data_IF_603014474920
#
_entry.id   IF_603014474920
#
_cell.length_a   1.000
_cell.length_b   1.000
_cell.length_c   1.000
_cell.angle_alpha   90.00
_cell.angle_beta   90.00
_cell.angle_gamma   90.00
#
_symmetry.space_group_name_H-M   'P 1'
#
loop_
_entity.id
_entity.type
_entity.pdbx_description
1 polymer ?
#
# COMPACT_ATOMS: atom_id res chain seq x y z
N UNK A 1 23.33 14.18 4.97
CA UNK A 1 22.97 12.59 5.11
C UNK A 1 21.52 12.63 4.51
N UNK A 2 20.71 11.79 4.37
CA UNK A 2 18.97 11.97 3.86
C UNK A 2 19.41 11.18 5.16
N UNK A 3 18.23 12.03 5.95
CA UNK A 3 17.46 11.48 7.32
C UNK A 3 16.37 10.25 7.13
N UNK A 4 15.68 9.96 5.73
CA UNK A 4 15.47 9.02 5.32
C UNK A 4 16.01 7.84 5.46
N UNK A 5 17.13 7.91 5.39
CA UNK A 5 17.91 6.13 4.79
C UNK A 5 18.07 5.47 6.30
N UNK A 6 17.34 6.07 7.05
CA UNK A 6 17.25 5.45 9.01
C UNK A 6 15.69 4.87 8.63
N UNK A 7 14.89 5.69 8.07
CA UNK A 7 13.84 5.34 7.97
C UNK A 7 12.97 5.12 6.81
N UNK A 8 13.86 5.38 5.39
CA UNK A 8 13.33 5.17 4.55
C UNK A 8 13.19 3.73 4.06
N UNK A 9 12.37 3.95 2.71
CA UNK A 9 11.73 3.31 2.37
C UNK A 9 12.03 3.13 0.32
N UNK A 10 12.05 1.84 -0.12
CA UNK A 10 12.33 1.85 -1.82
C UNK A 10 10.92 1.08 -2.53
N UNK A 11 10.23 1.64 -3.29
CA UNK A 11 8.98 1.14 -3.25
C UNK A 11 9.30 -0.16 -4.56
N UNK A 12 8.61 -0.82 -4.77
CA UNK A 12 9.59 -1.55 -6.07
C UNK A 12 7.94 -2.27 -6.25
N UNK A 13 8.04 -2.13 -8.06
CA UNK A 13 6.51 -2.71 -8.75
C UNK A 13 6.01 -4.07 -8.63
N UNK A 14 4.44 -4.25 -8.55
CA UNK A 14 4.23 -5.70 -7.70
C UNK A 14 4.39 -5.94 -9.37
N UNK A 15 4.36 -7.46 -9.23
CA UNK A 15 3.82 -8.33 -10.80
C UNK A 15 2.08 -8.68 -10.48
N UNK A 16 1.13 -9.62 -11.57
CA UNK A 16 0.53 -10.06 -11.50
C UNK A 16 0.32 -11.33 -10.13
N UNK A 17 1.87 -11.98 -9.97
CA UNK A 17 1.87 -12.95 -8.83
C UNK A 17 2.02 -12.64 -7.55
N UNK A 18 1.90 -11.57 -7.27
CA UNK A 18 1.97 -10.69 -5.94
C UNK A 18 0.91 -10.72 -5.58
N UNK A 19 -0.63 -11.03 -6.18
CA UNK A 19 -1.76 -10.66 -5.25
C UNK A 19 -1.88 -11.22 -4.31
N UNK A 20 -1.72 -13.13 -4.49
CA UNK A 20 -1.70 -13.07 -2.88
C UNK A 20 -1.05 -13.11 -1.73
N UNK A 21 0.15 -12.55 -1.95
CA UNK A 21 0.81 -11.56 -0.84
C UNK A 21 0.45 -10.24 -0.38
N UNK A 22 -0.24 -9.72 -1.17
CA UNK A 22 -1.03 -8.09 -1.22
C UNK A 22 -2.51 -8.17 -0.32
N UNK A 23 -3.18 -9.25 -0.77
CA UNK A 23 -4.18 -9.31 -0.42
C UNK A 23 -4.10 -10.20 1.23
N UNK A 24 -3.25 -10.67 1.58
CA UNK A 24 -2.81 -11.63 2.72
C UNK A 24 -2.19 -10.25 3.38
N UNK A 25 -2.06 -9.35 3.14
CA UNK A 25 -1.45 -8.31 3.95
C UNK A 25 -2.54 -7.43 3.70
N UNK A 26 -2.88 -6.65 2.83
CA UNK A 26 -4.16 -5.93 3.04
C UNK A 26 -5.41 -6.30 4.10
N UNK A 27 -5.39 -7.56 4.61
CA UNK A 27 -6.22 -8.59 5.22
C UNK A 27 -6.18 -8.27 6.55
N UNK A 28 -4.75 -7.83 7.04
CA UNK A 28 -4.17 -7.83 8.17
C UNK A 28 -4.10 -6.32 8.36
N UNK A 29 -3.76 -5.93 8.03
CA UNK A 29 -3.81 -3.96 7.93
C UNK A 29 -5.57 -3.73 8.21
N UNK A 30 -6.28 -4.16 7.61
CA UNK A 30 -7.67 -3.98 7.42
C UNK A 30 -8.47 -4.78 8.73
N UNK A 31 -7.80 -5.89 9.54
CA UNK A 31 -8.98 -6.70 9.98
C UNK A 31 -9.27 -6.50 11.18
N UNK A 32 -8.93 -5.60 11.45
CA UNK A 32 -9.23 -4.86 13.17
C UNK A 32 -10.01 -3.94 13.02
N UNK A 33 -9.91 -2.95 12.31
CA UNK A 33 -10.88 -1.80 11.65
C UNK A 33 -12.26 -2.54 11.47
N UNK A 34 -11.84 -3.79 10.39
CA UNK A 34 -13.41 -4.29 10.15
C UNK A 34 -14.35 -5.00 10.87
N UNK A 35 -13.74 -5.88 11.78
CA UNK A 35 -13.81 -6.41 12.85
C UNK A 35 -14.82 -5.67 14.10
N UNK A 36 -14.06 -4.43 14.25
CA UNK A 36 -14.23 -2.96 15.13
C UNK A 36 -16.15 -2.89 14.25
N UNK A 37 -16.32 -2.70 13.39
CA UNK A 37 -17.13 -2.42 12.35
C UNK A 37 -18.30 -3.47 12.47
N UNK A 38 -17.71 -4.74 12.43
CA UNK A 38 -18.91 -5.54 12.40
C UNK A 38 -18.96 -6.11 10.75
N UNK A 39 -17.47 -5.59 9.72
CA UNK A 39 -17.49 -5.81 8.68
C UNK A 39 -16.52 -6.77 7.60
N UNK A 40 -15.99 -7.61 9.08
CA UNK A 40 -15.45 -8.24 8.35
C UNK A 40 -15.29 -9.57 7.74
N UNK A 41 -14.94 -9.35 6.06
CA UNK A 41 -15.50 -10.42 5.51
C UNK A 41 -13.62 -10.65 4.57
N UNK A 42 -13.35 -11.68 4.77
CA UNK A 42 -12.13 -11.89 3.87
C UNK A 42 -12.50 -12.10 2.63
N UNK A 43 -13.71 -12.90 1.70
CA UNK A 43 -14.03 -13.39 0.72
C UNK A 43 -14.35 -11.74 -0.15
N UNK A 44 -15.00 -11.03 0.53
CA UNK A 44 -15.76 -10.05 -0.22
C UNK A 44 -14.39 -8.15 -0.75
N UNK A 45 -13.05 -8.88 0.71
CA UNK A 45 -12.27 -7.94 0.39
C UNK A 45 -11.42 -8.29 -0.47
N UNK A 46 -11.12 -9.89 -0.72
CA UNK A 46 -10.62 -10.06 -1.95
C UNK A 46 -11.29 -9.91 -3.48
N UNK A 47 -12.52 -10.16 -3.39
CA UNK A 47 -13.26 -9.84 -4.26
C UNK A 47 -12.95 -8.30 -5.14
N UNK A 48 -12.94 -7.20 -3.75
CA UNK A 48 -12.39 -5.84 -4.38
C UNK A 48 -11.24 -5.86 -4.46
N UNK A 49 -10.25 -6.57 -3.94
CA UNK A 49 -8.84 -6.36 -4.42
C UNK A 49 -9.02 -6.26 -5.38
N UNK A 50 -9.26 -7.53 -6.12
CA UNK A 50 -9.04 -8.24 -7.36
C UNK A 50 -10.05 -7.53 -8.25
N UNK A 51 -11.02 -7.24 -8.00
CA UNK A 51 -11.35 -6.16 -8.98
C UNK A 51 -10.51 -5.22 -9.64
N UNK A 52 -10.17 -4.61 -8.74
CA UNK A 52 -9.03 -3.28 -9.19
C UNK A 52 -7.42 -3.51 -8.90
N UNK A 53 -7.23 -4.98 -9.39
CA UNK A 53 -5.81 -4.59 -9.41
C UNK A 53 -5.08 -4.55 -10.78
N UNK A 54 -4.25 -3.62 -9.98
CA UNK A 54 -3.42 -3.18 -11.46
C UNK A 54 -1.49 -3.47 -10.93
N UNK A 55 -0.95 -4.49 -10.93
CA UNK A 55 -0.14 -4.31 -10.90
C UNK A 55 1.13 -3.55 -11.39
N UNK A 56 1.19 -2.68 -11.92
CA UNK A 56 1.74 -1.62 -12.83
C UNK A 56 1.39 -0.40 -11.73
N UNK A 57 0.77 -0.49 -11.31
CA UNK A 57 0.41 0.70 -10.03
C UNK A 57 0.09 0.53 -9.23
N UNK A 58 0.79 -0.86 -8.56
CA UNK A 58 1.14 -1.54 -7.60
C UNK A 58 2.32 -1.21 -6.77
N UNK A 59 3.07 -0.72 -5.83
CA UNK A 59 4.21 -0.88 -5.39
C UNK A 59 4.64 -1.19 -3.54
N UNK A 60 5.19 -2.54 -3.92
CA UNK A 60 5.52 -2.81 -2.50
C UNK A 60 6.25 -1.88 -1.89
N UNK A 61 5.96 -1.98 -0.96
CA UNK A 61 6.64 -0.80 0.38
C UNK A 61 7.59 -1.76 0.88
N UNK A 62 8.92 -1.25 0.45
CA UNK A 62 10.58 -2.16 0.99
C UNK A 62 11.15 -1.62 2.30
N UNK A 63 11.00 -1.81 3.68
CA UNK A 63 12.11 -1.12 4.07
C UNK A 63 13.20 -2.39 4.68
N UNK A 64 14.36 -1.87 4.83
CA UNK A 64 15.69 -2.75 5.52
C UNK A 64 15.42 -4.16 4.49
N UNK A 65 14.89 -4.54 3.31
CA UNK A 65 14.92 -5.30 2.46
C UNK A 65 13.49 -5.99 2.64
N UNK A 66 12.79 -5.58 3.31
CA UNK A 66 11.28 -6.95 3.86
C UNK A 66 10.16 -5.61 3.35
N UNK A 67 9.28 -6.10 2.58
CA UNK A 67 7.74 -6.15 2.12
C UNK A 67 7.04 -5.53 2.96
N UNK A 68 7.16 -4.59 3.44
CA UNK A 68 6.08 -3.52 4.95
C UNK A 68 4.76 -3.07 4.72
N UNK A 69 4.24 -3.11 3.09
CA UNK A 69 3.44 -2.81 2.72
C UNK A 69 2.95 -2.54 1.42
N UNK A 70 2.53 -1.60 0.75
CA UNK A 70 2.06 -1.52 -0.61
C UNK A 70 1.11 -0.62 -0.87
N UNK A 71 1.29 0.29 -2.26
CA UNK A 71 0.73 1.44 -2.34
C UNK A 71 0.02 1.31 -3.58
N UNK A 72 -1.01 1.71 -4.04
CA UNK A 72 -1.84 1.48 -5.01
C UNK A 72 -2.25 2.99 -5.83
N UNK A 73 -1.61 3.05 -7.12
CA UNK A 73 -1.57 4.68 -6.72
C UNK A 73 -1.80 4.85 -8.91
N UNK A 74 -2.95 5.31 -8.92
CA UNK A 74 -3.43 5.15 -10.30
C UNK A 74 -3.66 6.94 -11.18
N UNK A 75 -2.49 6.99 -12.04
CA UNK A 75 -2.70 8.07 -12.80
C UNK A 75 -4.00 8.32 -13.41
N UNK A 76 -4.70 9.05 -13.34
CA UNK A 76 -6.08 9.57 -14.53
C UNK A 76 -6.12 10.86 -15.06
N UNK A 77 -6.54 11.58 -16.18
CA UNK A 77 -6.04 12.25 -17.23
C UNK A 77 -5.63 13.38 -16.58
N UNK A 78 -5.85 13.83 -14.87
CA UNK A 78 -5.10 15.34 -14.76
C UNK A 78 -5.47 14.88 -13.42
N UNK A 79 -5.02 14.04 -12.53
CA UNK A 79 -5.13 13.76 -11.39
C UNK A 79 -4.38 12.04 -10.77
N UNK A 80 -4.04 11.70 -9.81
CA UNK A 80 -3.91 10.33 -9.21
C UNK A 80 -4.57 10.14 -8.32
N UNK A 81 -4.80 8.76 -8.65
CA UNK A 81 -6.14 8.17 -7.70
C UNK A 81 -5.21 7.58 -6.91
N UNK A 82 -5.21 7.45 -5.42
CA UNK A 82 -5.05 6.79 -4.39
C UNK A 82 -5.75 5.78 -3.64
N UNK A 83 -5.54 4.65 -4.15
CA UNK A 83 -6.52 3.54 -4.15
C UNK A 83 -6.59 2.63 -3.19
N UNK A 84 -5.20 2.37 -2.16
CA UNK A 84 -4.78 1.64 -1.14
C UNK A 84 -3.37 2.35 -0.90
N UNK A 85 -3.53 2.26 0.46
CA UNK A 85 -2.67 2.66 1.14
C UNK A 85 -2.03 1.25 2.06
N UNK A 86 -1.07 0.84 2.51
CA UNK A 86 -1.64 -0.37 3.30
C UNK A 86 -0.40 -0.33 4.07
N UNK A 87 -0.12 -1.03 5.08
CA UNK A 87 1.45 -0.97 6.22
C UNK A 87 1.10 -1.98 6.99
N UNK A 88 2.04 -3.29 6.71
CA UNK A 88 1.40 -4.02 7.60
C UNK A 88 1.45 -4.11 9.27
N UNK A 89 0.81 -4.16 9.93
CA UNK A 89 0.65 -4.02 11.57
C UNK A 89 2.01 -3.74 12.32
N UNK A 90 2.76 -4.96 11.74
CA UNK A 90 3.96 -5.48 12.54
C UNK A 90 5.14 -3.74 12.46
N UNK A 91 4.89 -3.02 11.33
CA UNK A 91 5.22 -1.93 10.53
C UNK A 91 4.76 -0.52 11.22
N UNK A 92 3.83 -0.51 11.65
CA UNK A 92 2.77 0.64 11.69
C UNK A 92 3.47 1.25 13.34
N UNK A 93 3.59 2.71 12.76
CA UNK A 93 3.54 3.35 14.17
C UNK A 93 5.42 4.04 13.83
N UNK A 94 5.71 3.71 12.72
CA UNK A 94 7.37 3.77 12.57
C UNK A 94 7.46 5.71 11.42
N UNK A 95 6.29 5.37 10.91
CA UNK A 95 5.92 7.32 10.28
C UNK A 95 6.35 6.72 8.24
N UNK A 96 6.57 5.06 8.11
CA UNK A 96 6.68 4.66 6.87
C UNK A 96 5.08 5.40 6.14
N UNK A 97 4.24 5.27 6.40
CA UNK A 97 2.63 5.54 6.04
C UNK A 97 2.98 6.93 5.70
N UNK A 98 3.32 7.97 6.41
CA UNK A 98 3.46 9.85 6.27
C UNK A 98 4.71 9.71 5.34
N UNK A 99 5.88 9.28 5.25
CA UNK A 99 7.08 8.95 4.20
C UNK A 99 6.28 8.85 2.47
N UNK A 100 5.70 7.53 2.87
CA UNK A 100 4.73 6.90 1.82
C UNK A 100 3.66 7.96 0.86
N UNK A 101 3.23 8.91 1.90
CA UNK A 101 2.15 10.37 1.41
C UNK A 101 2.91 11.36 1.15
N UNK A 102 4.06 11.58 1.61
CA UNK A 102 5.19 12.39 1.05
C UNK A 102 5.41 12.39 -0.37
N UNK A 103 5.40 10.90 -0.60
CA UNK A 103 5.99 10.75 -2.23
C UNK A 103 4.69 10.48 -3.32
N UNK A 104 3.54 10.18 -2.14
CA UNK A 104 2.42 10.33 -3.53
C UNK A 104 1.63 11.39 -3.82
N UNK A 105 1.96 12.37 -2.89
CA UNK A 105 1.78 14.33 -3.10
C UNK A 105 2.88 14.42 -3.96
N UNK A 106 4.01 14.09 -4.05
CA UNK A 106 5.17 14.45 -5.19
C UNK A 106 4.66 13.99 -6.38
N UNK A 107 4.15 12.67 -6.35
CA UNK A 107 3.59 12.31 -7.69
C UNK A 107 2.39 12.85 -8.17
N UNK A 108 1.78 13.65 -7.54
CA UNK A 108 0.37 14.29 -7.68
C UNK A 108 0.62 15.62 -8.36
N UNK A 109 1.91 16.54 -7.54
CA UNK A 109 2.26 17.27 -7.82
C UNK A 109 3.07 17.72 -9.51
N UNK A 110 3.25 16.57 -9.60
CA UNK A 110 4.10 15.92 -11.56
C UNK A 110 2.68 15.95 -12.69
N UNK A 111 1.96 15.73 -12.12
CA UNK A 111 0.52 15.81 -13.28
C UNK A 111 0.30 16.97 -13.89
#
# INVERSE_FOLDING_TARGET
MNPTAATGFVLEVASADDFEALHALHLRAMRESLEHLGRYDPRHARERLAAGFAPEHTHHIVVDGRRVGFVVLKPLSHVMRLDHLCIDPAAQRRGIGSQVMGWVFAQADAV
#
